data_IF_788362459641
#
_entry.id   IF_788362459641
#
_cell.length_a   1.000
_cell.length_b   1.000
_cell.length_c   1.000
_cell.angle_alpha   90.00
_cell.angle_beta   90.00
_cell.angle_gamma   90.00
#
_symmetry.space_group_name_H-M   'P 1'
#
loop_
_entity.id
_entity.type
_entity.pdbx_description
1 polymer ?
#
# COMPACT_ATOMS: atom_id res chain seq x y z
N UNK A 1 -31.16 -8.78 -29.32
CA UNK A 1 -30.20 -8.13 -28.42
C UNK A 1 -29.76 -9.39 -27.79
N UNK A 2 -28.87 -9.90 -27.54
CA UNK A 2 -28.47 -10.41 -26.96
C UNK A 2 -27.94 -10.93 -25.83
N UNK A 3 -28.51 -11.26 -24.53
CA UNK A 3 -27.92 -11.66 -23.27
C UNK A 3 -26.69 -12.06 -23.62
N UNK A 4 -25.64 -11.50 -23.41
CA UNK A 4 -23.79 -12.34 -23.06
C UNK A 4 -24.37 -12.89 -21.85
N UNK A 5 -23.81 -14.50 -21.91
CA UNK A 5 -23.89 -15.54 -20.98
C UNK A 5 -23.40 -14.53 -19.54
N UNK A 6 -23.66 -14.60 -18.54
CA UNK A 6 -23.09 -14.20 -16.92
C UNK A 6 -21.63 -14.59 -17.04
N UNK A 7 -20.74 -15.77 -17.57
CA UNK A 7 -19.22 -16.05 -17.75
C UNK A 7 -19.05 -15.53 -18.43
N UNK A 8 -19.00 -14.79 -19.62
CA UNK A 8 -18.98 -13.80 -20.82
C UNK A 8 -18.54 -12.52 -20.25
N UNK A 9 -19.69 -12.29 -19.39
CA UNK A 9 -19.41 -10.73 -18.54
C UNK A 9 -18.28 -10.47 -17.37
N UNK A 10 -18.24 -11.81 -16.86
CA UNK A 10 -17.26 -11.57 -15.78
C UNK A 10 -15.56 -11.41 -16.51
N UNK A 11 -15.49 -12.26 -17.52
CA UNK A 11 -14.47 -12.47 -18.50
C UNK A 11 -13.78 -11.32 -19.04
N UNK A 12 -14.86 -10.31 -19.21
CA UNK A 12 -14.86 -8.96 -19.51
C UNK A 12 -13.94 -7.81 -18.61
N UNK A 13 -14.31 -8.15 -17.38
CA UNK A 13 -13.69 -6.88 -16.22
C UNK A 13 -12.70 -7.43 -15.47
N UNK A 14 -12.07 -9.06 -15.82
CA UNK A 14 -10.92 -9.35 -15.18
C UNK A 14 -9.62 -8.23 -15.83
N UNK A 15 -9.21 -7.53 -15.80
CA UNK A 15 -8.29 -6.58 -16.43
C UNK A 15 -6.60 -7.17 -15.58
N UNK A 16 -6.45 -7.69 -14.78
CA UNK A 16 -5.42 -8.33 -14.21
C UNK A 16 -4.69 -9.66 -15.40
N UNK A 17 -3.68 -9.62 -15.99
CA UNK A 17 -3.22 -11.23 -16.55
C UNK A 17 -2.88 -12.09 -15.87
N UNK A 18 -3.42 -13.27 -16.50
CA UNK A 18 -3.34 -14.83 -15.61
C UNK A 18 -2.22 -14.74 -15.16
N UNK A 19 -1.33 -14.29 -16.44
CA UNK A 19 0.53 -15.02 -15.97
C UNK A 19 1.04 -14.24 -15.29
N UNK A 20 0.55 -12.92 -14.33
CA UNK A 20 0.66 -11.89 -13.41
C UNK A 20 0.74 -12.56 -12.41
N UNK A 21 2.17 -12.47 -11.49
CA UNK A 21 2.20 -12.33 -9.80
C UNK A 21 1.15 -11.87 -9.13
N UNK A 22 0.58 -10.61 -9.33
CA UNK A 22 -0.71 -10.59 -9.03
C UNK A 22 -2.12 -11.42 -8.83
N UNK A 23 -2.32 -11.59 -9.83
CA UNK A 23 -3.17 -12.93 -10.74
C UNK A 23 -3.28 -14.11 -9.43
N UNK A 24 -1.64 -14.43 -9.91
CA UNK A 24 -1.48 -16.06 -8.53
C UNK A 24 -1.89 -15.60 -7.82
N UNK A 25 -1.40 -14.56 -6.76
CA UNK A 25 -1.80 -14.14 -5.71
C UNK A 25 -3.01 -13.81 -5.23
N UNK A 26 -3.82 -13.37 -5.47
CA UNK A 26 -5.43 -12.97 -5.81
C UNK A 26 -5.45 -14.36 -6.00
N UNK A 27 -5.58 -15.17 -7.05
CA UNK A 27 -6.41 -16.54 -6.74
C UNK A 27 -6.25 -17.24 -5.63
N UNK A 28 -4.50 -17.40 -5.23
CA UNK A 28 -4.34 -18.04 -3.94
C UNK A 28 -5.06 -17.78 -2.87
N UNK A 29 -5.47 -16.73 -2.61
CA UNK A 29 -6.44 -16.14 -1.60
C UNK A 29 -8.00 -16.25 -1.43
N UNK A 30 -8.36 -16.49 -3.06
CA UNK A 30 -9.39 -16.71 -3.51
C UNK A 30 -9.77 -18.13 -2.83
N UNK A 31 -8.66 -18.95 -2.97
CA UNK A 31 -8.62 -20.91 -3.00
C UNK A 31 -8.93 -20.75 -1.27
N UNK A 32 -8.19 -20.35 -0.76
CA UNK A 32 -7.52 -21.00 0.05
C UNK A 32 -8.31 -20.21 1.62
N UNK A 33 -8.38 -18.78 1.10
CA UNK A 33 -9.00 -18.08 2.43
C UNK A 33 -10.38 -18.33 2.59
N UNK A 34 -10.95 -17.87 4.08
CA UNK A 34 -12.50 -17.62 4.31
C UNK A 34 -12.61 -15.79 4.51
N UNK A 35 -11.60 -15.48 5.13
CA UNK A 35 -12.14 -13.61 4.95
C UNK A 35 -10.13 -13.19 4.40
N UNK A 36 -10.42 -12.29 3.32
CA UNK A 36 -9.85 -11.51 2.99
C UNK A 36 -9.86 -10.12 3.12
N UNK A 37 -8.79 -8.76 4.14
CA UNK A 37 -9.13 -7.94 4.19
C UNK A 37 -7.89 -7.15 3.59
N UNK A 38 -8.69 -6.27 2.48
CA UNK A 38 -7.74 -5.23 2.29
C UNK A 38 -7.16 -4.04 2.60
N UNK A 39 -6.69 -3.89 3.69
CA UNK A 39 -6.18 -3.23 4.62
C UNK A 39 -4.83 -1.63 4.16
N UNK A 40 -5.44 -0.53 4.27
CA UNK A 40 -4.23 0.89 4.00
C UNK A 40 -4.87 2.01 3.52
N UNK A 41 -4.10 2.84 3.54
CA UNK A 41 -5.09 4.13 3.33
C UNK A 41 -5.72 4.53 1.99
N UNK A 42 -6.86 5.42 2.41
CA UNK A 42 -7.75 5.94 1.13
C UNK A 42 -7.28 6.18 0.09
N UNK A 43 -7.34 5.48 -1.21
CA UNK A 43 -6.87 5.98 -2.67
C UNK A 43 -5.46 4.93 -3.18
N UNK A 44 -5.30 4.05 -2.27
CA UNK A 44 -4.26 3.43 -2.43
C UNK A 44 -4.60 2.35 -3.83
N UNK A 45 -5.61 2.08 -4.41
CA UNK A 45 -6.20 0.79 -5.53
C UNK A 45 -7.20 -0.17 -4.48
N UNK A 46 -7.17 -0.18 -3.42
CA UNK A 46 -7.94 -1.33 -2.75
C UNK A 46 -9.36 -1.87 -3.25
N UNK A 47 -10.24 -0.75 -3.44
CA UNK A 47 -11.46 -1.21 -4.28
C UNK A 47 -11.41 -1.53 -5.86
N UNK A 48 -9.88 -1.49 -6.28
CA UNK A 48 -10.02 -1.72 -7.50
C UNK A 48 -9.50 -3.84 -7.50
N UNK A 49 -8.43 -4.12 -6.55
CA UNK A 49 -8.07 -4.94 -6.33
C UNK A 49 -9.27 -5.85 -5.42
N UNK A 50 -9.65 -5.50 -4.54
CA UNK A 50 -11.45 -5.97 -4.46
C UNK A 50 -11.62 -6.64 -5.52
N UNK A 51 -12.46 -5.48 -6.31
CA UNK A 51 -13.15 -6.11 -7.63
C UNK A 51 -12.68 -7.07 -8.06
N UNK A 52 -11.29 -7.14 -8.54
CA UNK A 52 -10.58 -8.12 -9.49
C UNK A 52 -10.38 -9.14 -8.70
N UNK A 53 -10.24 -9.51 -7.40
CA UNK A 53 -10.58 -10.49 -6.07
C UNK A 53 -11.69 -11.12 -6.26
N UNK A 54 -12.97 -10.59 -5.92
CA UNK A 54 -14.44 -11.21 -6.60
C UNK A 54 -14.37 -11.54 -7.86
N UNK A 55 -13.72 -11.37 -9.13
CA UNK A 55 -14.25 -11.82 -10.02
C UNK A 55 -13.50 -13.05 -10.02
N UNK A 56 -12.62 -13.07 -9.93
CA UNK A 56 -11.33 -14.76 -9.27
C UNK A 56 -12.09 -15.61 -8.58
N UNK A 57 -12.59 -14.88 -7.61
CA UNK A 57 -13.37 -15.68 -6.52
C UNK A 57 -14.23 -16.45 -7.32
N UNK A 58 -15.28 -15.60 -7.89
CA UNK A 58 -16.50 -16.13 -8.12
C UNK A 58 -16.36 -17.47 -9.96
N UNK A 59 -15.02 -17.01 -10.15
CA UNK A 59 -14.51 -18.27 -11.28
C UNK A 59 -14.22 -19.21 -10.81
N UNK A 60 -13.47 -19.20 -9.29
CA UNK A 60 -13.05 -20.36 -8.62
C UNK A 60 -14.69 -20.94 -7.81
N UNK A 61 -15.89 -20.34 -8.44
CA UNK A 61 -17.05 -20.80 -7.66
C UNK A 61 -17.48 -20.60 -6.17
N UNK A 62 -16.65 -19.43 -5.72
CA UNK A 62 -17.01 -19.11 -4.48
C UNK A 62 -17.81 -17.96 -4.47
N UNK A 63 -18.79 -18.01 -2.83
CA UNK A 63 -20.08 -16.99 -2.89
C UNK A 63 -18.97 -16.19 -2.17
N UNK A 64 -19.13 -14.89 -2.56
CA UNK A 64 -18.43 -13.32 -2.10
C UNK A 64 -19.58 -12.71 -1.66
N UNK A 65 -18.90 -12.25 -0.20
CA UNK A 65 -19.92 -11.21 0.48
C UNK A 65 -18.75 -10.33 0.55
N UNK A 66 -19.13 -9.16 1.03
CA UNK A 66 -18.22 -7.95 0.90
C UNK A 66 -18.56 -6.84 2.75
N UNK A 67 -17.90 -6.77 3.31
CA UNK A 67 -17.84 -5.61 4.47
C UNK A 67 -16.74 -4.39 3.62
N UNK A 68 -17.38 -3.18 3.54
CA UNK A 68 -16.86 -1.93 3.16
C UNK A 68 -17.13 -0.91 3.81
N UNK A 69 -16.02 0.01 4.06
CA UNK A 69 -15.96 0.56 5.35
C UNK A 69 -17.15 2.04 4.82
N UNK A 70 -17.31 1.94 3.49
CA UNK A 70 -18.53 3.20 2.86
C UNK A 70 -19.84 2.28 3.23
N UNK A 71 -19.96 1.15 2.96
CA UNK A 71 -21.63 0.16 3.53
C UNK A 71 -21.47 0.07 4.66
N UNK A 72 -20.43 -0.17 6.00
CA UNK A 72 -20.73 -0.33 6.79
C UNK A 72 -21.21 0.75 7.78
N UNK A 73 -20.45 2.06 7.56
CA UNK A 73 -21.51 3.38 8.00
C UNK A 73 -22.03 3.85 7.86
N UNK A 74 -22.73 3.49 6.59
CA UNK A 74 -24.53 4.27 6.14
C UNK A 74 -25.48 3.47 7.47
N UNK A 75 -25.83 2.43 7.68
CA UNK A 75 -26.91 2.29 8.69
C UNK A 75 -26.80 3.69 10.35
N UNK A 76 -25.40 3.93 10.29
CA UNK A 76 -25.37 5.20 11.67
C UNK A 76 -25.44 6.62 11.05
N UNK A 77 -25.74 6.55 9.92
CA UNK A 77 -25.64 7.67 9.27
C UNK A 77 -27.28 8.27 8.87
N UNK A 78 -28.18 7.83 9.49
CA UNK A 78 -29.24 8.59 9.72
C UNK A 78 -29.60 10.08 9.96
N UNK A 79 -30.39 10.24 9.36
CA UNK A 79 -30.88 11.65 9.79
C UNK A 79 -31.05 12.32 11.47
N UNK A 80 -31.36 12.04 12.06
CA UNK A 80 -31.51 11.97 13.76
C UNK A 80 -30.26 11.68 14.18
N UNK A 81 -28.91 10.69 13.98
CA UNK A 81 -27.88 10.46 14.22
C UNK A 81 -26.64 11.36 13.88
N UNK A 82 -27.35 11.66 12.43
CA UNK A 82 -26.44 13.53 11.76
C UNK A 82 -26.53 14.26 12.15
N UNK A 83 -28.03 14.70 12.97
CA UNK A 83 -27.93 16.28 13.81
C UNK A 83 -26.96 16.26 14.72
N UNK A 84 -26.99 15.24 15.44
CA UNK A 84 -26.00 14.92 16.74
C UNK A 84 -24.62 14.83 16.58
N UNK A 85 -24.22 14.05 15.22
CA UNK A 85 -22.94 13.49 14.96
C UNK A 85 -22.61 14.13 13.47
N UNK A 86 -22.42 15.37 13.15
CA UNK A 86 -22.48 15.60 11.58
C UNK A 86 -21.22 15.30 10.96
N UNK A 87 -21.29 14.88 9.34
CA UNK A 87 -20.04 15.25 9.09
C UNK A 87 -19.53 16.55 8.81
N UNK A 88 -17.79 16.38 9.45
CA UNK A 88 -17.34 17.87 8.96
C UNK A 88 -16.37 17.82 7.86
N UNK A 89 -16.32 18.53 7.05
CA UNK A 89 -15.33 18.52 5.62
C UNK A 89 -15.05 17.38 5.47
N UNK A 90 -16.24 16.65 5.22
CA UNK A 90 -15.80 15.22 4.20
C UNK A 90 -15.59 14.28 5.40
N UNK A 91 -15.35 14.34 6.52
CA UNK A 91 -14.82 13.79 7.08
C UNK A 91 -16.01 12.53 8.29
N UNK A 92 -16.47 11.59 8.05
CA UNK A 92 -17.38 11.02 9.18
C UNK A 92 -16.87 11.20 10.90
N UNK A 93 -17.84 11.53 11.24
CA UNK A 93 -17.79 12.06 12.91
C UNK A 93 -17.03 10.58 13.61
N UNK A 94 -16.38 11.20 14.82
CA UNK A 94 -15.82 9.98 15.69
C UNK A 94 -16.65 8.91 16.39
N UNK A 95 -17.54 9.56 16.50
CA UNK A 95 -18.81 8.64 17.23
C UNK A 95 -19.17 7.61 16.62
N UNK A 96 -19.75 8.24 14.89
CA UNK A 96 -19.79 7.06 14.03
C UNK A 96 -18.66 6.19 14.12
N UNK A 97 -17.67 6.83 13.73
CA UNK A 97 -16.20 5.61 13.53
C UNK A 97 -16.58 4.77 14.89
N UNK A 98 -15.86 5.35 15.90
CA UNK A 98 -16.31 3.86 17.07
C UNK A 98 -17.12 3.39 16.54
N UNK A 99 -18.70 3.41 16.45
CA UNK A 99 -20.23 2.87 16.77
C UNK A 99 -19.74 1.55 15.95
N UNK A 100 -19.49 1.67 14.11
CA UNK A 100 -19.19 0.88 12.99
C UNK A 100 -18.05 0.40 13.65
N UNK A 101 -16.77 0.49 14.25
CA UNK A 101 -15.90 0.13 14.61
C UNK A 101 -16.25 -1.44 15.94
N UNK A 102 -17.18 -0.77 16.58
CA UNK A 102 -17.71 -1.78 17.86
C UNK A 102 -18.30 -2.75 17.27
N UNK A 103 -19.28 -2.13 16.44
CA UNK A 103 -20.28 -3.21 15.48
C UNK A 103 -19.44 -4.24 14.95
N UNK A 104 -18.62 -4.08 14.13
CA UNK A 104 -18.44 -5.02 12.80
C UNK A 104 -17.13 -5.79 13.69
N UNK A 105 -16.87 -6.08 14.89
CA UNK A 105 -16.24 -7.50 15.15
C UNK A 105 -17.30 -8.40 15.22
N UNK A 106 -18.71 -7.93 15.93
CA UNK A 106 -19.94 -8.89 15.81
C UNK A 106 -20.57 -9.81 14.59
N UNK A 107 -20.41 -8.00 13.76
CA UNK A 107 -20.51 -8.89 11.87
C UNK A 107 -19.88 -9.31 11.73
N UNK A 108 -18.58 -9.83 11.65
CA UNK A 108 -17.77 -10.54 11.43
C UNK A 108 -18.35 -12.41 12.05
N UNK A 109 -18.01 -12.18 13.48
CA UNK A 109 -18.23 -13.37 14.28
C UNK A 109 -19.60 -14.30 13.13
N UNK A 110 -21.04 -13.23 13.44
CA UNK A 110 -22.14 -13.54 13.23
C UNK A 110 -21.97 -13.74 11.39
N UNK A 111 -21.35 -13.56 10.87
CA UNK A 111 -20.84 -14.36 9.32
C UNK A 111 -20.80 -15.24 9.18
N UNK A 112 -19.38 -15.14 10.40
CA UNK A 112 -18.93 -16.20 10.18
C UNK A 112 -20.08 -17.77 10.86
N UNK A 113 -20.75 -17.56 11.63
CA UNK A 113 -21.32 -18.73 12.12
C UNK A 113 -22.30 -19.01 11.10
N UNK A 114 -22.84 -18.03 10.58
CA UNK A 114 -23.87 -18.18 9.67
C UNK A 114 -23.67 -18.91 8.16
N UNK A 115 -22.71 -18.92 7.92
CA UNK A 115 -21.82 -19.34 6.56
C UNK A 115 -20.90 -20.47 6.78
N UNK A 116 -21.09 -21.76 7.64
CA UNK A 116 -19.95 -22.40 7.89
C UNK A 116 -19.43 -22.87 6.33
N UNK A 117 -19.87 -22.97 5.51
CA UNK A 117 -19.42 -24.03 4.65
C UNK A 117 -18.49 -23.21 3.75
N UNK A 118 -17.07 -23.73 3.58
CA UNK A 118 -16.20 -22.98 3.04
C UNK A 118 -16.24 -22.64 1.99
N UNK A 119 -17.19 -22.59 1.16
CA UNK A 119 -17.90 -21.79 -0.12
C UNK A 119 -17.50 -20.33 -0.19
N UNK A 120 -18.06 -20.26 0.92
CA UNK A 120 -18.53 -18.47 1.51
C UNK A 120 -17.22 -17.84 1.44
N UNK A 121 -16.89 -16.34 1.16
CA UNK A 121 -15.59 -15.87 1.01
C UNK A 121 -16.03 -14.39 1.88
N UNK A 122 -15.59 -13.79 2.93
CA UNK A 122 -16.09 -12.32 3.44
C UNK A 122 -14.72 -11.52 2.44
N UNK A 123 -14.80 -10.53 1.78
CA UNK A 123 -13.56 -9.72 1.37
C UNK A 123 -13.94 -8.00 1.70
N UNK A 124 -13.00 -7.81 2.86
CA UNK A 124 -13.07 -6.21 3.16
C UNK A 124 -12.53 -5.26 2.81
N UNK A 125 -12.66 -4.24 2.90
CA UNK A 125 -11.93 -2.99 2.68
C UNK A 125 -11.90 -2.43 3.85
N UNK A 126 -10.82 -2.05 4.53
CA UNK A 126 -10.50 -1.65 5.68
C UNK A 126 -9.34 0.08 5.45
N UNK A 127 -10.06 0.91 5.58
CA UNK A 127 -9.09 2.06 5.48
C UNK A 127 -7.87 2.30 7.03
N UNK A 128 -8.21 1.89 7.77
CA UNK A 128 -7.55 1.45 9.27
C UNK A 128 -7.26 3.08 10.27
N UNK A 129 -6.82 4.09 9.51
CA UNK A 129 -6.29 5.41 9.38
C UNK A 129 -7.49 5.88 9.62
N UNK A 130 -6.96 7.17 11.22
CA UNK A 130 -8.55 7.37 11.84
C UNK A 130 -9.58 6.68 12.37
N UNK A 131 -9.26 5.51 12.94
CA UNK A 131 -9.99 4.61 13.67
C UNK A 131 -11.09 4.04 12.28
N UNK A 132 -10.74 4.03 11.68
CA UNK A 132 -11.67 3.05 10.56
C UNK A 132 -11.81 1.85 10.09
N UNK A 133 -12.64 1.49 10.99
CA UNK A 133 -12.17 -0.15 11.20
C UNK A 133 -11.32 -1.34 11.54
N UNK A 134 -10.41 -0.48 12.67
CA UNK A 134 -9.34 -0.34 13.64
C UNK A 134 -9.56 -1.66 14.63
N UNK A 135 -10.63 -2.03 14.84
CA UNK A 135 -10.69 -2.58 15.94
C UNK A 135 -11.29 -4.26 15.33
N UNK A 136 -10.61 -4.59 14.08
CA UNK A 136 -10.29 -5.73 13.12
C UNK A 136 -9.05 -5.76 13.80
N UNK A 137 -8.07 -4.97 13.77
CA UNK A 137 -6.68 -5.18 13.56
C UNK A 137 -6.14 -5.20 14.74
N UNK A 138 -6.73 -4.61 16.23
CA UNK A 138 -6.42 -4.33 17.44
C UNK A 138 -7.06 -5.77 17.98
N UNK A 139 -5.83 -6.08 19.14
CA UNK A 139 -5.72 -7.58 19.62
C UNK A 139 -7.14 -7.17 20.47
N UNK A 140 -7.95 -8.16 20.78
CA UNK A 140 -9.55 -7.92 21.83
C UNK A 140 -9.65 -9.00 22.42
N UNK A 141 -10.34 -9.60 23.86
CA UNK A 141 -9.89 -10.44 24.17
C UNK A 141 -11.77 -11.17 24.24
N UNK A 142 -11.98 -11.25 23.12
CA UNK A 142 -13.59 -11.59 22.95
C UNK A 142 -13.44 -12.89 21.60
N UNK A 143 -14.56 -13.60 21.61
CA UNK A 143 -14.58 -14.61 20.85
C UNK A 143 -14.26 -14.54 19.30
N UNK A 144 -14.05 -13.53 18.57
CA UNK A 144 -13.77 -13.37 17.30
C UNK A 144 -12.20 -13.12 17.25
N UNK A 145 -11.20 -13.20 17.99
CA UNK A 145 -9.93 -12.99 17.82
C UNK A 145 -9.26 -14.35 17.79
N UNK A 146 -9.84 -15.32 18.32
CA UNK A 146 -9.23 -16.61 17.51
C UNK A 146 -9.30 -17.26 15.95
N UNK A 147 -10.42 -16.36 15.54
CA UNK A 147 -10.76 -16.42 14.32
C UNK A 147 -9.67 -15.44 13.63
N UNK A 148 -9.74 -13.82 14.05
CA UNK A 148 -9.11 -13.10 13.12
C UNK A 148 -7.35 -13.71 13.50
N UNK A 149 -6.93 -14.03 14.24
CA UNK A 149 -5.68 -14.85 14.28
C UNK A 149 -5.21 -15.93 13.81
N UNK A 150 -6.11 -17.02 12.95
CA UNK A 150 -6.27 -18.11 12.33
C UNK A 150 -5.94 -17.78 10.90
N UNK A 151 -5.39 -19.04 10.35
CA UNK A 151 -4.76 -18.96 8.42
C UNK A 151 -5.88 -18.98 7.91
N UNK A 152 -7.12 -18.86 8.19
CA UNK A 152 -8.06 -18.75 7.83
C UNK A 152 -8.32 -17.51 7.00
N UNK A 153 -7.59 -16.41 7.86
CA UNK A 153 -7.60 -14.62 7.53
C UNK A 153 -6.86 -14.76 6.88
N UNK A 154 -6.89 -13.57 5.71
CA UNK A 154 -5.84 -12.56 5.46
C UNK A 154 -5.74 -11.26 5.30
N UNK A 155 -5.27 -10.84 6.00
CA UNK A 155 -4.57 -8.98 5.68
C UNK A 155 -4.20 -9.07 4.64
N UNK A 156 -4.72 -7.93 3.89
CA UNK A 156 -3.93 -7.73 2.45
C UNK A 156 -3.35 -6.29 2.78
N UNK A 157 -2.25 -6.06 2.39
CA UNK A 157 -1.68 -4.62 2.41
C UNK A 157 -0.90 -4.19 1.11
N UNK A 158 -1.88 -3.96 0.17
CA UNK A 158 -1.47 -3.38 -0.84
C UNK A 158 -0.42 -2.06 -0.55
N UNK A 159 0.88 -2.20 -1.41
CA UNK A 159 1.61 -0.95 -1.51
C UNK A 159 1.97 -0.69 -2.98
N UNK A 160 1.00 0.74 -3.12
CA UNK A 160 1.46 0.97 -4.77
C UNK A 160 2.68 1.59 -5.23
N UNK A 161 3.34 1.34 -6.07
CA UNK A 161 4.64 2.45 -6.37
C UNK A 161 4.40 3.41 -6.64
N UNK A 162 5.07 4.63 -6.56
CA UNK A 162 4.55 5.83 -6.98
C UNK A 162 4.01 6.00 -8.58
N UNK A 163 4.39 5.30 -9.17
CA UNK A 163 3.95 5.65 -10.43
C UNK A 163 2.43 4.86 -10.55
N UNK A 164 2.48 3.81 -9.64
CA UNK A 164 1.02 3.02 -9.86
C UNK A 164 -0.09 3.76 -8.85
N UNK A 165 0.76 4.75 -7.61
CA UNK A 165 0.25 5.90 -6.96
C UNK A 165 -0.56 6.98 -7.24
N UNK A 166 0.50 7.44 -8.36
CA UNK A 166 0.05 8.92 -9.34
C UNK A 166 -0.93 8.40 -10.30
N UNK A 167 -1.21 7.25 -10.79
CA UNK A 167 -1.79 6.52 -11.60
C UNK A 167 -3.41 6.91 -10.71
N UNK A 168 -3.35 6.14 -9.96
CA UNK A 168 -4.73 6.24 -8.55
C UNK A 168 -5.32 7.48 -8.56
N UNK A 169 -4.31 8.47 -8.00
CA UNK A 169 -4.83 9.89 -7.64
C UNK A 169 -5.17 10.48 -9.12
N UNK A 170 -5.16 10.44 -10.02
CA UNK A 170 -5.16 10.81 -11.23
C UNK A 170 -6.46 10.00 -11.94
N UNK A 171 -6.47 8.71 -11.73
CA UNK A 171 -7.88 8.07 -11.77
C UNK A 171 -8.94 8.53 -10.93
N UNK A 172 -8.75 8.95 -9.90
CA UNK A 172 -9.55 9.44 -8.89
C UNK A 172 -9.87 11.03 -9.75
N UNK A 173 -9.22 11.73 -9.62
CA UNK A 173 -9.34 12.81 -9.68
C UNK A 173 -10.71 13.07 -11.11
N UNK A 174 -10.23 12.05 -11.97
CA UNK A 174 -11.10 12.17 -13.31
C UNK A 174 -12.57 11.57 -12.86
N UNK A 175 -12.92 9.99 -11.85
CA UNK A 175 -13.67 10.59 -11.62
C UNK A 175 -14.71 10.72 -9.83
N UNK A 176 -13.92 11.67 -9.74
CA UNK A 176 -14.47 12.61 -8.98
C UNK A 176 -15.37 13.95 -9.84
N UNK A 177 -15.05 14.41 -10.54
CA UNK A 177 -14.95 15.17 -11.85
C UNK A 177 -16.42 14.86 -12.16
N UNK A 178 -15.97 13.39 -13.02
CA UNK A 178 -17.04 12.69 -14.08
C UNK A 178 -17.46 10.95 -13.27
N UNK A 179 -18.37 11.18 -12.09
CA UNK A 179 -18.59 9.84 -11.66
C UNK A 179 -19.47 8.85 -12.58
N UNK A 180 -18.90 7.87 -12.60
CA UNK A 180 -19.55 7.01 -13.40
C UNK A 180 -20.15 5.70 -12.38
N UNK A 181 -20.30 5.77 -11.23
CA UNK A 181 -21.17 5.33 -10.17
C UNK A 181 -20.99 6.03 -8.93
N UNK A 182 -22.61 5.57 -8.36
CA UNK A 182 -23.02 6.65 -7.23
C UNK A 182 -22.02 6.42 -6.10
N UNK A 183 -21.07 5.51 -5.87
CA UNK A 183 -20.02 5.56 -4.52
C UNK A 183 -19.08 6.46 -4.75
N UNK A 184 -18.37 6.60 -6.16
CA UNK A 184 -17.54 7.66 -6.70
C UNK A 184 -17.62 8.78 -6.50
N UNK A 185 -19.15 9.64 -5.56
CA UNK A 185 -19.69 10.41 -5.17
C UNK A 185 -18.73 10.47 -3.58
N UNK A 186 -18.74 9.35 -3.24
CA UNK A 186 -18.58 9.73 -1.70
C UNK A 186 -17.82 8.94 -1.48
N UNK A 187 -16.67 8.94 -2.59
CA UNK A 187 -15.02 9.21 -2.32
C UNK A 187 -14.26 9.98 -1.47
N UNK A 188 -13.07 9.59 -0.86
CA UNK A 188 -12.37 10.72 -0.38
C UNK A 188 -11.81 11.71 -1.34
N UNK A 189 -11.69 13.25 -1.46
CA UNK A 189 -10.94 14.15 -2.50
C UNK A 189 -9.41 14.15 -2.27
N UNK A 190 -9.10 14.58 -3.11
CA UNK A 190 -7.47 14.95 -3.17
C UNK A 190 -7.28 15.39 -1.85
N UNK A 191 -7.82 16.33 -1.24
CA UNK A 191 -7.49 17.00 0.01
C UNK A 191 -7.52 16.31 1.73
N UNK A 192 -8.06 15.21 1.32
CA UNK A 192 -8.78 14.18 2.26
C UNK A 192 -7.66 13.41 2.12
N UNK A 193 -7.23 12.99 0.80
CA UNK A 193 -6.34 12.08 1.10
C UNK A 193 -4.61 12.33 1.09
N UNK A 194 -4.18 13.80 1.05
CA UNK A 194 -3.55 14.61 1.40
C UNK A 194 -3.51 14.30 3.04
N UNK A 195 -4.67 15.03 3.26
CA UNK A 195 -4.49 15.13 5.15
C UNK A 195 -4.24 13.54 5.61
N UNK A 196 -4.72 12.84 5.10
CA UNK A 196 -4.51 11.21 5.56
C UNK A 196 -3.04 11.07 5.65
N UNK A 197 -2.33 11.26 4.02
CA UNK A 197 -0.70 10.63 4.06
C UNK A 197 -0.34 11.65 5.24
N UNK A 198 -0.46 12.92 5.21
CA UNK A 198 0.04 13.77 6.71
C UNK A 198 -0.02 13.27 7.78
N UNK A 199 -1.09 12.54 8.40
CA UNK A 199 -1.22 11.70 9.35
C UNK A 199 -0.60 10.33 9.72
N UNK A 200 -0.16 9.82 8.23
CA UNK A 200 0.77 8.48 8.19
C UNK A 200 2.01 9.01 8.47
N UNK A 201 2.02 10.18 7.51
CA UNK A 201 4.04 10.71 7.75
C UNK A 201 4.19 10.85 9.46
N UNK A 202 2.84 11.57 9.90
CA UNK A 202 2.96 12.33 11.55
C UNK A 202 2.96 10.63 12.15
N UNK A 203 2.62 9.54 12.37
CA UNK A 203 2.72 8.07 12.73
C UNK A 203 4.12 7.34 12.10
N UNK A 204 4.63 7.50 11.41
CA UNK A 204 5.53 7.21 10.79
C UNK A 204 7.00 7.65 11.82
N UNK A 205 6.97 9.21 11.58
CA UNK A 205 7.67 9.90 13.14
C UNK A 205 7.61 9.27 14.40
N UNK A 206 6.65 8.94 15.10
CA UNK A 206 6.02 8.62 16.32
C UNK A 206 7.01 7.52 16.31
N UNK A 207 6.58 6.10 15.65
CA UNK A 207 6.98 5.04 15.33
C UNK A 207 8.68 5.28 15.10
N UNK A 208 8.96 6.14 15.20
CA UNK A 208 10.69 6.07 14.54
C UNK A 208 10.95 5.51 13.45
N UNK A 209 10.24 5.41 12.15
CA UNK A 209 10.57 5.02 10.93
C UNK A 209 10.64 6.16 10.41
N UNK A 210 12.09 6.05 10.24
CA UNK A 210 12.81 7.51 9.49
C UNK A 210 12.73 9.01 9.36
N UNK A 211 13.29 9.80 8.96
CA UNK A 211 13.37 11.26 8.99
C UNK A 211 12.08 12.02 8.15
N UNK A 212 11.23 10.99 8.25
CA UNK A 212 9.48 11.55 7.57
C UNK A 212 9.47 13.09 7.89
N UNK A 213 8.78 13.94 6.95
CA UNK A 213 8.16 15.12 7.06
C UNK A 213 6.44 15.14 7.17
N UNK A 214 6.12 16.40 7.44
CA UNK A 214 4.91 16.53 7.08
C UNK A 214 4.33 16.63 6.15
N UNK A 215 5.65 17.34 5.04
CA UNK A 215 5.59 17.53 3.72
C UNK A 215 6.39 16.41 3.01
N UNK A 216 6.24 15.47 3.77
CA UNK A 216 7.39 14.08 2.63
C UNK A 216 6.12 13.46 1.74
N UNK A 217 6.28 13.01 -0.08
CA UNK A 217 5.49 12.97 -0.67
C UNK A 217 5.02 11.63 -0.54
N UNK A 218 4.39 11.06 -0.75
CA UNK A 218 3.58 9.77 -0.94
C UNK A 218 5.47 8.38 -1.08
N UNK A 219 5.61 7.60 -0.09
CA UNK A 219 6.47 6.87 -0.11
C UNK A 219 6.01 5.40 0.20
N UNK A 220 6.23 4.29 -0.87
CA UNK A 220 5.82 3.06 -0.57
C UNK A 220 6.41 3.07 0.86
N UNK A 221 7.67 2.86 1.27
CA UNK A 221 8.08 2.32 2.35
C UNK A 221 7.71 2.95 3.92
N UNK A 222 7.57 3.97 3.66
CA UNK A 222 7.13 4.95 5.00
C UNK A 222 5.23 4.34 5.12
N UNK A 223 4.54 4.04 3.93
CA UNK A 223 3.57 3.60 4.12
C UNK A 223 3.51 2.46 4.25
N UNK A 224 4.37 1.23 3.45
CA UNK A 224 4.05 -0.01 4.11
C UNK A 224 4.43 -0.42 5.40
N UNK A 225 5.69 0.59 5.55
CA UNK A 225 5.84 -0.15 7.41
C UNK A 225 4.94 0.62 8.32
N UNK A 226 4.26 1.67 8.29
CA UNK A 226 3.21 2.11 9.02
C UNK A 226 2.62 1.59 9.31
N UNK A 227 1.84 0.56 8.17
CA UNK A 227 0.61 -0.15 8.33
C UNK A 227 0.73 -1.73 8.35
N UNK A 228 2.45 -2.00 8.49
CA UNK A 228 3.12 -3.36 8.92
C UNK A 228 2.74 -3.07 10.20
N UNK A 229 3.05 -2.05 11.03
CA UNK A 229 2.91 -1.75 12.02
C UNK A 229 1.58 -2.01 12.66
N UNK A 230 0.74 -1.07 12.14
CA UNK A 230 -0.42 -1.12 12.28
C UNK A 230 -1.32 -2.78 12.37
N UNK A 231 -0.86 -3.36 11.66
CA UNK A 231 -1.44 -4.87 11.68
C UNK A 231 -0.77 -5.75 11.68
N UNK A 232 0.41 -5.77 12.63
CA UNK A 232 1.55 -6.86 13.17
C UNK A 232 0.57 -7.73 14.17
N UNK A 233 -0.29 -7.69 14.67
CA UNK A 233 -1.32 -8.97 15.11
C UNK A 233 -2.14 -9.57 14.37
N UNK A 234 -1.90 -10.10 13.19
CA UNK A 234 -2.68 -10.59 11.95
C UNK A 234 -1.91 -11.02 11.26
N UNK A 235 -2.56 -12.16 10.43
CA UNK A 235 -2.04 -12.53 9.44
C UNK A 235 -1.51 -11.51 8.13
N UNK A 236 -0.54 -11.13 8.31
CA UNK A 236 -0.59 -9.88 7.41
C UNK A 236 0.32 -10.63 6.57
N UNK A 237 0.22 -10.08 4.70
CA UNK A 237 0.32 -10.56 3.79
C UNK A 237 0.77 -8.54 2.67
N UNK A 238 2.36 -8.22 2.67
CA UNK A 238 2.00 -7.55 2.13
C UNK A 238 2.34 -7.17 0.26
N UNK A 239 1.44 -6.82 -0.53
CA UNK A 239 1.15 -6.69 -1.91
C UNK A 239 1.98 -5.58 -2.85
N UNK A 240 3.08 -5.99 -3.12
CA UNK A 240 4.15 -4.93 -3.58
C UNK A 240 2.76 -4.25 -5.15
N UNK A 241 2.13 -3.39 -5.48
CA UNK A 241 1.64 -3.10 -6.72
C UNK A 241 2.46 -2.02 -7.50
N UNK A 242 2.97 -2.29 -8.70
CA UNK A 242 4.24 -1.99 -9.40
C UNK A 242 3.23 -1.83 -11.20
N UNK A 243 2.30 -2.30 -11.30
CA UNK A 243 2.00 -2.69 -12.54
C UNK A 243 0.22 -1.24 -12.61
N UNK A 244 0.34 -0.70 -13.17
CA UNK A 244 -1.01 0.08 -13.69
C UNK A 244 -1.82 -0.28 -14.30
N UNK A 245 -3.07 -0.92 -13.13
CA UNK A 245 -4.14 -1.35 -14.24
C UNK A 245 -5.39 -0.25 -14.89
N UNK A 246 -5.40 -0.63 -15.78
CA UNK A 246 -6.68 -0.05 -16.58
C UNK A 246 -7.96 0.08 -16.53
N UNK A 247 -9.01 -0.08 -15.63
CA UNK A 247 -10.20 -0.10 -15.37
C UNK A 247 -11.10 0.20 -16.88
N UNK A 248 -11.79 -0.37 -17.03
CA UNK A 248 -12.57 0.08 -18.50
C UNK A 248 -14.45 0.55 -17.55
N UNK A 249 -14.57 0.38 -16.39
CA UNK A 249 -15.92 0.74 -15.79
C UNK A 249 -15.35 1.00 -14.05
N UNK A 250 -16.47 1.77 -13.67
CA UNK A 250 -16.39 1.69 -12.23
C UNK A 250 -15.67 0.68 -11.17
N UNK A 251 -14.77 0.76 -10.27
CA UNK A 251 -14.66 -0.19 -9.29
C UNK A 251 -15.43 -0.75 -8.84
N UNK A 252 -16.48 -0.10 -8.43
CA UNK A 252 -17.81 -0.34 -7.61
C UNK A 252 -18.50 -1.45 -8.70
N UNK A 253 -18.41 -1.06 -9.64
CA UNK A 253 -19.87 -1.91 -10.43
C UNK A 253 -19.14 -3.54 -9.90
N UNK A 254 -19.92 -4.31 -9.64
CA UNK A 254 -19.55 -5.60 -8.52
C UNK A 254 -21.12 -6.23 -9.11
N UNK A 255 -20.70 -7.51 -9.99
CA UNK A 255 -21.99 -8.48 -9.98
C UNK A 255 -21.61 -9.28 -9.29
N UNK A 256 -22.85 -10.31 -8.67
CA UNK A 256 -23.23 -11.48 -8.06
C UNK A 256 -22.41 -11.69 -6.67
N UNK A 257 -22.50 -10.18 -6.04
CA UNK A 257 -22.39 -10.20 -4.82
C UNK A 257 -23.74 -11.31 -3.74
N UNK A 258 -23.09 -12.09 -2.36
CA UNK A 258 -24.24 -12.22 -2.07
C UNK A 258 -25.18 -12.05 -1.01
N UNK A 259 -24.19 -10.72 -0.54
CA UNK A 259 -24.55 -10.20 0.51
C UNK A 259 -23.52 -9.24 0.81
N UNK A 260 -23.98 -7.61 1.66
CA UNK A 260 -22.81 -7.09 2.16
C UNK A 260 -23.34 -6.60 3.48
N UNK A 261 -21.86 -6.88 4.34
CA UNK A 261 -22.65 -6.68 5.77
C UNK A 261 -22.88 -5.24 6.02
N UNK A 262 -23.97 -5.33 6.68
CA UNK A 262 -24.64 -4.26 7.25
C UNK A 262 -25.59 -4.20 8.78
N UNK A 263 -25.59 -2.91 9.37
CA UNK A 263 -25.74 -3.35 10.68
C UNK A 263 -27.64 -2.65 10.31
N UNK A 264 -28.40 -3.65 11.41
CA UNK A 264 -29.86 -3.38 11.24
C UNK A 264 -30.11 -2.03 12.43
N UNK A 265 -31.69 -1.59 12.17
CA UNK A 265 -31.87 -0.73 12.85
C UNK A 265 -32.04 -0.65 14.34
N UNK A 266 -31.97 -2.16 14.93
CA UNK A 266 -31.48 -2.56 16.10
C UNK A 266 -30.19 -2.95 16.81
N UNK A 267 -29.27 -2.62 15.71
CA UNK A 267 -27.95 -3.17 15.97
C UNK A 267 -27.62 -1.55 16.32
N UNK A 268 -28.05 -0.76 15.27
CA UNK A 268 -27.67 0.68 15.33
C UNK A 268 -27.94 0.99 16.57
N UNK A 269 -29.08 1.63 17.11
CA UNK A 269 -30.00 1.91 18.43
C UNK A 269 -28.83 1.52 19.08
N UNK A 270 -28.77 0.08 19.82
CA UNK A 270 -27.95 -0.64 20.84
C UNK A 270 -26.59 -0.25 20.98
N UNK A 271 -25.99 -0.09 19.51
CA UNK A 271 -24.64 0.43 19.36
C UNK A 271 -24.38 1.80 20.15
N UNK A 272 -25.08 2.57 19.34
CA UNK A 272 -25.04 3.98 19.47
C UNK A 272 -25.61 4.26 21.35
N UNK A 273 -26.42 3.44 21.68
CA UNK A 273 -26.84 3.65 23.28
C UNK A 273 -25.79 3.38 23.93
N UNK A 274 -25.08 2.14 23.75
CA UNK A 274 -24.00 1.89 24.37
C UNK A 274 -22.38 2.52 24.22
N UNK A 275 -22.16 3.18 22.71
CA UNK A 275 -21.29 3.98 22.83
C UNK A 275 -21.24 5.83 23.25
N UNK A 276 -22.72 5.91 23.26
CA UNK A 276 -23.19 6.95 24.03
C UNK A 276 -23.08 7.11 25.82
N UNK A 277 -23.22 5.51 26.27
CA UNK A 277 -23.05 5.72 27.58
C UNK A 277 -21.92 5.55 28.26
N UNK A 278 -20.42 5.50 27.14
CA UNK A 278 -19.25 6.07 27.83
C UNK A 278 -18.58 7.29 28.01
N UNK A 279 -19.44 8.16 27.30
CA UNK A 279 -19.54 9.22 27.14
C UNK A 279 -18.58 9.98 25.98
N UNK A 280 -19.64 11.19 25.22
CA UNK A 280 -18.87 11.26 23.66
C UNK A 280 -17.69 11.55 23.86
N UNK A 281 -17.64 13.37 24.86
CA UNK A 281 -15.68 13.41 25.30
C UNK A 281 -14.39 12.21 25.42
N UNK A 282 -15.12 10.81 26.13
CA UNK A 282 -14.70 9.71 26.17
C UNK A 282 -13.73 8.94 24.53
N UNK A 283 -14.91 9.29 23.90
CA UNK A 283 -14.94 8.24 22.70
C UNK A 283 -14.55 9.18 21.38
N UNK A 284 -14.37 10.41 21.62
CA UNK A 284 -13.50 11.81 20.35
C UNK A 284 -12.32 11.32 21.18
N UNK A 285 -11.78 11.51 22.46
CA UNK A 285 -10.23 10.99 22.71
C UNK A 285 -9.98 10.01 22.60
N UNK A 286 -10.53 8.83 22.44
CA UNK A 286 -9.89 7.77 22.10
C UNK A 286 -9.81 7.70 20.69
N UNK A 287 -10.93 8.29 19.84
CA UNK A 287 -10.55 8.22 18.60
C UNK A 287 -9.23 9.04 18.01
N UNK A 288 -9.48 9.88 18.73
CA UNK A 288 -8.16 11.26 18.32
C UNK A 288 -6.69 10.70 18.52
N UNK A 289 -6.22 9.46 19.58
CA UNK A 289 -5.35 8.84 20.21
C UNK A 289 -5.39 7.21 19.50
N UNK A 290 -6.18 7.48 18.46
CA UNK A 290 -6.49 6.06 17.85
C UNK A 290 -4.81 4.68 17.61
N UNK A 291 -4.30 5.30 17.92
CA UNK A 291 -2.36 5.36 17.25
C UNK A 291 -2.06 4.70 18.68
N UNK A 292 -2.49 5.27 19.94
CA UNK A 292 -1.57 5.41 20.87
C UNK A 292 -1.76 3.75 21.66
N UNK A 293 -2.69 2.89 21.27
CA UNK A 293 -2.18 1.73 21.73
C UNK A 293 -0.84 0.73 20.78
N UNK A 294 -0.99 1.30 19.53
CA UNK A 294 0.28 0.48 18.51
C UNK A 294 1.39 0.95 18.95
N UNK A 295 1.70 2.56 19.10
CA UNK A 295 3.03 3.62 19.09
C UNK A 295 3.34 2.97 20.67
N UNK A 296 2.69 3.10 21.71
CA UNK A 296 3.70 2.74 23.24
C UNK A 296 4.25 0.95 23.34
N UNK A 297 3.73 0.60 22.64
CA UNK A 297 4.63 -0.64 22.28
C UNK A 297 4.32 -1.76 21.24
N UNK A 298 5.00 -0.80 20.58
CA UNK A 298 5.59 -1.17 19.32
C UNK A 298 6.27 -2.31 19.23
N UNK A 299 5.77 -4.04 18.70
CA UNK A 299 7.25 -5.07 18.28
C UNK A 299 7.71 -3.74 17.43
N UNK A 300 9.12 -4.25 17.90
CA UNK A 300 10.02 -3.97 16.53
C UNK A 300 9.25 -4.78 15.11
N UNK A 301 9.63 -4.12 13.90
CA UNK A 301 8.73 -4.95 13.48
C UNK A 301 9.59 -6.24 12.77
N UNK A 302 8.72 -7.42 13.29
CA UNK A 302 9.37 -8.54 12.76
C UNK A 302 10.08 -7.79 11.17
N UNK A 303 11.73 -7.83 11.14
CA UNK A 303 12.16 -7.81 9.84
C UNK A 303 11.61 -8.01 8.77
N UNK A 304 10.84 -9.21 8.94
CA UNK A 304 10.26 -10.14 8.07
C UNK A 304 11.02 -11.28 8.02
N UNK A 305 10.57 -12.11 7.09
CA UNK A 305 11.46 -13.09 6.40
C UNK A 305 12.74 -12.01 6.75
N UNK A 306 14.26 -12.35 6.58
CA UNK A 306 14.85 -11.47 5.42
C UNK A 306 14.02 -11.08 4.28
N UNK A 307 13.43 -9.98 4.13
CA UNK A 307 13.27 -9.93 2.82
C UNK A 307 14.62 -10.47 2.22
N UNK A 308 14.36 -11.12 1.50
CA UNK A 308 15.40 -11.12 -0.07
C UNK A 308 15.11 -10.17 -0.14
N UNK A 309 16.40 -8.80 -0.01
CA UNK A 309 16.16 -7.96 -0.73
C UNK A 309 16.16 -8.13 -1.71
N UNK A 310 14.72 -7.45 -2.54
CA UNK A 310 15.14 -8.12 -4.28
C UNK A 310 15.61 -6.97 -4.85
N UNK A 311 17.14 -7.16 -4.95
CA UNK A 311 17.99 -7.45 -5.79
C UNK A 311 16.78 -8.69 -6.67
N UNK A 312 15.96 -7.81 -7.63
CA UNK A 312 14.72 -8.57 -8.00
C UNK A 312 15.31 -10.13 -8.26
N UNK A 313 14.12 -10.95 -8.08
CA UNK A 313 13.86 -12.19 -8.64
C UNK A 313 13.57 -11.84 -9.99
N UNK A 314 13.70 -10.58 -10.65
CA UNK A 314 13.66 -10.18 -12.33
C UNK A 314 15.00 -9.87 -12.57
N UNK A 315 16.21 -10.11 -11.98
CA UNK A 315 17.06 -10.17 -12.43
C UNK A 315 18.03 -11.56 -13.00
N UNK A 316 17.30 -12.48 -12.83
CA UNK A 316 17.35 -14.06 -13.45
C UNK A 316 17.97 -14.22 -15.49
N UNK A 317 18.41 -12.58 -15.60
CA UNK A 317 18.17 -12.23 -17.04
C UNK A 317 19.03 -10.85 -17.25
N UNK A 318 18.94 -9.89 -16.26
CA UNK A 318 19.17 -8.90 -16.65
C UNK A 318 20.76 -8.80 -16.75
N UNK A 319 21.80 -9.42 -16.06
CA UNK A 319 23.41 -9.86 -16.33
C UNK A 319 23.15 -10.81 -17.76
N UNK A 320 22.34 -11.58 -18.00
CA UNK A 320 22.39 -12.43 -19.31
C UNK A 320 21.95 -11.13 -20.75
N UNK A 321 21.22 -10.42 -20.52
CA UNK A 321 21.00 -9.35 -21.70
C UNK A 321 21.20 -8.34 -21.85
N UNK A 322 22.37 -7.45 -20.69
CA UNK A 322 22.97 -6.58 -20.61
C UNK A 322 24.77 -6.95 -21.24
N UNK A 323 24.53 -6.57 -22.98
CA UNK A 323 26.19 -6.73 -22.98
C UNK A 323 26.51 -5.33 -23.09
N UNK A 324 27.85 -5.17 -22.08
CA UNK A 324 28.52 -3.98 -21.63
C UNK A 324 29.47 -3.49 -22.49
N UNK A 325 29.58 -2.51 -23.72
CA UNK A 325 30.68 -2.15 -24.55
C UNK A 325 32.29 -2.32 -23.45
N UNK A 326 33.52 -2.48 -24.18
CA UNK A 326 34.53 -2.27 -23.51
C UNK A 326 34.43 -0.90 -22.84
N UNK A 327 34.05 -0.09 -23.15
CA UNK A 327 34.08 1.64 -22.61
C UNK A 327 33.36 1.64 -21.52
N UNK A 328 32.09 0.92 -21.68
CA UNK A 328 31.18 1.15 -20.62
C UNK A 328 31.69 0.16 -19.35
N UNK A 329 32.00 -1.01 -19.49
CA UNK A 329 32.83 -1.85 -18.28
C UNK A 329 34.45 -1.09 -18.20
N UNK A 330 34.92 -0.43 -18.68
CA UNK A 330 36.00 0.49 -18.34
C UNK A 330 35.66 1.32 -17.30
N UNK A 331 34.69 2.30 -17.40
CA UNK A 331 34.03 3.45 -16.54
C UNK A 331 33.58 3.05 -15.49
N UNK A 332 32.80 2.05 -15.47
CA UNK A 332 32.57 1.22 -14.09
C UNK A 332 33.11 0.91 -13.67
N UNK A 333 34.40 0.35 -13.90
CA UNK A 333 35.98 -0.13 -13.31
C UNK A 333 36.43 0.96 -12.64
N UNK A 334 36.41 2.15 -13.38
CA UNK A 334 36.83 3.24 -12.59
C UNK A 334 36.44 3.83 -11.23
N UNK A 335 34.90 3.25 -11.21
CA UNK A 335 33.95 3.86 -10.26
C UNK A 335 34.86 2.42 -9.03
N UNK A 336 34.61 1.45 -8.84
CA UNK A 336 34.83 0.28 -8.56
C UNK A 336 36.10 0.22 -7.88
N UNK A 337 37.31 0.55 -8.57
CA UNK A 337 38.31 0.39 -8.50
C UNK A 337 39.09 1.43 -7.51
N UNK A 338 38.31 2.52 -7.23
CA UNK A 338 38.37 3.76 -6.28
C UNK A 338 39.11 3.16 -4.92
N UNK A 339 39.57 3.63 -4.05
CA UNK A 339 39.72 3.12 -2.15
C UNK A 339 38.28 3.76 -1.97
N UNK A 340 38.22 2.81 -0.86
CA UNK A 340 36.47 3.44 -0.12
C UNK A 340 37.14 4.67 0.70
N UNK A 341 38.36 4.96 1.04
CA UNK A 341 38.62 6.87 1.72
C UNK A 341 38.66 7.65 0.34
N UNK A 342 38.41 7.09 -1.38
CA UNK A 342 38.32 8.79 -1.32
C UNK A 342 37.78 9.35 -1.76
N UNK A 343 38.59 11.26 -1.71
CA UNK A 343 37.93 11.87 -1.55
C UNK A 343 36.36 12.36 -2.63
N UNK A 344 35.38 12.60 -1.85
CA UNK A 344 34.15 12.69 -2.43
C UNK A 344 34.21 13.57 -4.09
N UNK A 345 35.11 14.42 -3.97
CA UNK A 345 35.10 15.08 -5.73
C UNK A 345 35.92 14.34 -6.47
N UNK A 346 36.63 13.00 -6.07
CA UNK A 346 37.43 12.17 -7.16
C UNK A 346 36.27 11.69 -7.64
N UNK A 347 35.17 10.76 -6.47
CA UNK A 347 34.48 9.92 -6.55
C UNK A 347 33.33 10.40 -7.34
N UNK A 348 33.03 11.07 -7.30
CA UNK A 348 31.84 11.94 -8.11
C UNK A 348 32.63 11.84 -9.45
N UNK A 349 33.62 12.91 -9.72
CA UNK A 349 34.17 12.82 -11.16
C UNK A 349 33.97 11.90 -11.85
N UNK A 350 34.57 10.37 -11.25
CA UNK A 350 34.32 8.51 -11.69
C UNK A 350 32.70 8.31 -11.80
N UNK A 351 31.98 8.70 -10.91
CA UNK A 351 30.67 8.49 -10.85
C UNK A 351 30.06 9.21 -12.39
N UNK A 352 30.28 10.79 -12.44
CA UNK A 352 29.92 11.56 -13.82
C UNK A 352 30.13 11.13 -15.03
N UNK A 353 31.78 10.58 -15.03
CA UNK A 353 32.19 9.67 -16.23
C UNK A 353 31.42 8.46 -16.49
N UNK A 354 31.30 8.01 -15.81
CA UNK A 354 30.04 6.61 -15.67
C UNK A 354 28.96 6.76 -16.14
N UNK A 355 27.73 7.57 -15.72
CA UNK A 355 26.99 8.48 -16.01
C UNK A 355 26.88 8.67 -17.67
N UNK A 356 27.86 9.38 -18.07
CA UNK A 356 27.81 10.14 -19.37
C UNK A 356 28.21 8.84 -19.97
N UNK A 357 29.11 8.22 -20.15
CA UNK A 357 29.41 7.05 -20.50
C UNK A 357 28.45 5.86 -20.88
N UNK A 358 27.32 5.89 -20.31
CA UNK A 358 26.48 4.81 -20.04
C UNK A 358 25.20 5.36 -21.37
N UNK A 359 24.99 6.36 -22.21
CA UNK A 359 24.18 6.96 -22.87
C UNK A 359 22.96 7.23 -22.53
N UNK A 360 22.23 7.98 -22.88
CA UNK A 360 20.95 9.40 -22.11
C UNK A 360 19.76 7.95 -21.21
N UNK A 361 19.98 7.64 -20.37
CA UNK A 361 19.05 8.02 -19.23
C UNK A 361 18.56 9.03 -19.14
N UNK A 362 17.81 9.32 -19.61
CA UNK A 362 16.87 10.89 -19.26
C UNK A 362 16.64 10.63 -17.70
N UNK A 363 17.37 10.41 -16.52
CA UNK A 363 17.16 10.21 -15.43
C UNK A 363 16.46 11.83 -14.78
N UNK A 364 15.30 11.80 -14.22
CA UNK A 364 14.97 13.12 -14.04
C UNK A 364 15.61 13.61 -12.85
N UNK A 365 15.93 14.60 -13.34
CA UNK A 365 16.89 15.62 -12.07
C UNK A 365 15.43 15.80 -11.19
N UNK A 366 15.38 14.66 -10.76
CA UNK A 366 14.31 15.41 -9.11
C UNK A 366 15.52 16.21 -7.87
N UNK A 367 15.32 17.60 -7.72
CA UNK A 367 16.30 18.49 -7.20
C UNK A 367 16.45 17.89 -5.86
N UNK A 368 15.64 16.95 -5.26
CA UNK A 368 15.98 16.92 -3.66
C UNK A 368 15.82 15.18 -3.10
N UNK A 369 16.56 14.21 -4.05
CA UNK A 369 17.07 13.11 -3.30
C UNK A 369 18.16 13.41 -2.30
N UNK A 370 17.48 13.66 -1.19
CA UNK A 370 18.29 13.73 0.14
C UNK A 370 18.90 12.52 0.68
N UNK A 371 19.04 11.40 0.10
CA UNK A 371 19.72 10.19 0.36
C UNK A 371 20.00 8.72 -0.57
N UNK A 372 21.44 8.30 -0.33
CA UNK A 372 21.34 6.82 -1.13
C UNK A 372 20.35 5.78 -0.80
N UNK A 373 19.40 5.65 -1.41
CA UNK A 373 18.42 4.35 -1.54
C UNK A 373 19.09 3.50 -3.10
N UNK A 374 19.25 2.27 -2.98
CA UNK A 374 19.69 1.53 -4.04
C UNK A 374 17.81 1.17 -4.88
N UNK A 375 17.01 1.51 -4.23
CA UNK A 375 16.21 1.16 -4.61
C UNK A 375 15.47 2.36 -5.30
N UNK A 376 15.63 3.81 -4.98
CA UNK A 376 15.41 5.31 -5.77
C UNK A 376 16.05 4.72 -7.53
N UNK A 377 17.45 4.28 -6.88
CA UNK A 377 17.72 3.97 -8.74
C UNK A 377 17.37 3.09 -9.14
N UNK A 378 16.29 2.34 -8.58
CA UNK A 378 15.40 1.00 -10.06
C UNK A 378 14.10 1.87 -10.46
N UNK A 379 13.75 2.95 -9.82
CA UNK A 379 12.34 3.27 -10.08
C UNK A 379 12.10 4.65 -10.16
N UNK A 380 13.97 5.88 -10.43
CA UNK A 380 14.11 6.94 -11.25
C UNK A 380 14.20 7.02 -12.55
N UNK A 381 14.13 5.61 -13.58
CA UNK A 381 14.10 5.50 -14.48
C UNK A 381 12.72 5.51 -15.47
N UNK A 382 12.72 6.37 -16.37
CA UNK A 382 11.50 6.16 -17.32
C UNK A 382 11.82 4.71 -18.24
N UNK A 383 11.02 4.14 -18.01
CA UNK A 383 10.69 3.03 -18.87
C UNK A 383 10.00 3.60 -20.71
N UNK A 384 11.06 4.19 -21.20
CA UNK A 384 10.71 4.17 -22.56
C UNK A 384 11.48 3.21 -23.26
N UNK A 385 10.88 2.05 -23.71
CA UNK A 385 12.09 1.10 -24.79
C UNK A 385 13.31 1.31 -24.73
N UNK A 386 13.97 0.36 -24.08
CA UNK A 386 15.52 0.20 -23.39
C UNK A 386 15.81 -0.70 -23.16
N UNK A 387 17.20 -1.14 -22.92
CA UNK A 387 18.53 -2.34 -21.93
C UNK A 387 18.32 -2.18 -20.38
N UNK A 388 16.96 -2.79 -19.79
CA UNK A 388 16.65 -2.58 -18.95
C UNK A 388 18.13 -2.54 -17.91
N UNK A 389 18.94 -3.48 -18.09
CA UNK A 389 20.63 -3.28 -17.27
C UNK A 389 21.03 -1.96 -17.18
N UNK A 390 21.19 -1.23 -18.41
CA UNK A 390 21.91 -0.16 -18.67
C UNK A 390 21.07 1.25 -18.13
N UNK A 391 19.54 0.95 -17.92
CA UNK A 391 18.56 1.58 -17.09
C UNK A 391 19.07 1.39 -15.55
N UNK A 392 18.97 0.60 -15.05
CA UNK A 392 19.51 0.28 -13.85
C UNK A 392 20.67 1.13 -13.38
N UNK A 393 21.65 0.44 -13.88
CA UNK A 393 22.79 0.91 -13.75
C UNK A 393 23.55 2.40 -13.50
N UNK A 394 22.46 3.08 -14.85
CA UNK A 394 22.58 4.42 -14.84
C UNK A 394 21.72 5.23 -13.83
N UNK A 395 20.99 4.85 -13.52
CA UNK A 395 20.07 4.34 -11.70
C UNK A 395 20.55 4.70 -11.00
N UNK A 396 21.24 3.64 -10.99
CA UNK A 396 22.04 3.19 -9.40
C UNK A 396 23.47 4.12 -8.91
N UNK A 397 23.84 4.74 -10.15
CA UNK A 397 24.95 5.88 -10.09
C UNK A 397 24.49 7.35 -9.76
N UNK A 398 23.18 7.32 -10.76
CA UNK A 398 22.52 9.01 -10.07
C UNK A 398 22.40 9.02 -9.06
N UNK A 399 21.22 7.44 -8.23
CA UNK A 399 21.40 8.20 -6.72
C UNK A 399 22.75 7.55 -5.83
N UNK A 400 23.56 7.44 -6.08
CA UNK A 400 24.70 7.31 -5.58
C UNK A 400 25.39 8.58 -5.67
N UNK A 401 25.73 9.33 -6.79
CA UNK A 401 25.75 10.37 -6.71
C UNK A 401 25.01 11.73 -5.99
N UNK A 402 23.70 11.56 -6.25
CA UNK A 402 22.82 12.44 -5.30
C UNK A 402 23.10 12.45 -4.00
N UNK A 403 23.30 11.36 -3.50
CA UNK A 403 24.01 10.99 -2.16
C UNK A 403 25.11 11.63 -1.66
N UNK A 404 26.14 11.45 -2.46
CA UNK A 404 27.34 12.11 -2.48
C UNK A 404 27.22 13.59 -2.64
N UNK A 405 26.10 14.28 -2.94
CA UNK A 405 26.34 15.76 -3.05
C UNK A 405 25.25 16.29 -2.15
N UNK A 406 24.55 15.86 -1.63
CA UNK A 406 23.64 16.24 -0.32
C UNK A 406 24.78 15.83 0.55
N UNK A 407 25.80 15.43 0.73
CA UNK A 407 26.28 14.88 1.56
C UNK A 407 27.69 16.43 2.20
N UNK A 408 27.66 16.87 1.10
CA UNK A 408 29.14 18.45 1.48
C UNK A 408 28.33 19.55 2.05
N UNK A 409 26.53 19.08 1.37
CA UNK A 409 25.57 20.02 2.40
C UNK A 409 25.27 19.63 4.14
N UNK A 410 25.15 18.59 4.47
CA UNK A 410 24.86 18.20 6.04
C UNK A 410 25.75 17.06 6.17
N UNK A 411 27.23 17.20 7.34
CA UNK A 411 28.14 16.02 7.62
C UNK A 411 28.00 15.19 8.24
N UNK A 412 26.55 14.76 8.51
CA UNK A 412 26.13 14.26 9.44
C UNK A 412 26.44 12.52 9.39
N UNK A 413 26.23 12.21 7.99
CA UNK A 413 26.77 10.72 7.99
C UNK A 413 28.02 10.35 8.70
N UNK A 414 28.19 9.73 9.09
CA UNK A 414 28.89 8.77 10.32
C UNK A 414 30.01 8.41 9.09
N UNK A 415 30.79 7.97 9.96
CA UNK A 415 32.04 7.54 9.55
C UNK A 415 31.91 5.30 9.21
N UNK A 416 30.66 5.03 9.44
CA UNK A 416 30.35 3.97 9.10
C UNK A 416 28.97 3.81 7.49
N UNK A 417 28.44 5.02 7.52
CA UNK A 417 27.50 4.92 6.76
C UNK A 417 28.36 5.36 4.60
N UNK A 418 29.41 5.85 4.70
CA UNK A 418 30.23 6.52 3.16
C UNK A 418 30.86 4.83 2.97
N UNK A 419 31.19 4.60 3.74
CA UNK A 419 31.50 2.81 3.28
C UNK A 419 30.79 1.91 3.21
N UNK A 420 29.32 2.12 3.70
CA UNK A 420 27.98 1.15 3.44
C UNK A 420 27.64 1.26 2.00
N UNK A 421 27.49 2.45 1.40
CA UNK A 421 26.76 2.91 0.72
C UNK A 421 27.72 2.23 -1.34
N UNK A 422 29.14 2.17 -0.53
CA UNK A 422 30.05 1.96 -1.20
C UNK A 422 29.99 0.67 -1.36
N UNK A 423 29.96 0.01 -0.44
CA UNK A 423 30.04 -1.66 -0.45
C UNK A 423 28.69 -1.86 -1.65
N UNK A 424 27.66 -1.06 -0.94
CA UNK A 424 26.06 -1.36 -1.90
C UNK A 424 26.27 -1.30 -3.08
N UNK A 425 26.95 -0.18 -4.12
CA UNK A 425 27.26 -0.10 -5.15
C UNK A 425 28.45 -0.96 -5.70
N UNK A 426 29.25 -1.38 -4.90
CA UNK A 426 29.65 -2.30 -5.39
C UNK A 426 29.79 -3.48 -5.93
N UNK A 427 28.87 -3.98 -5.37
CA UNK A 427 28.65 -5.36 -5.08
C UNK A 427 27.17 -4.89 -6.33
N UNK A 428 26.31 -4.04 -6.50
CA UNK A 428 25.47 -3.77 -7.62
C UNK A 428 26.28 -3.70 -8.61
N UNK A 429 27.47 -2.84 -9.27
CA UNK A 429 28.15 -2.95 -10.31
C UNK A 429 28.64 -4.02 -10.65
N UNK A 430 29.41 -4.90 -9.46
CA UNK A 430 30.22 -6.15 -9.67
C UNK A 430 29.31 -7.05 -10.07
N UNK A 431 28.02 -7.06 -10.67
CA UNK A 431 27.20 -7.99 -10.99
C UNK A 431 27.21 -8.19 -12.58
N UNK A 432 27.60 -6.79 -13.37
CA UNK A 432 27.83 -6.72 -14.48
C UNK A 432 29.09 -6.41 -15.40
N UNK A 433 30.09 -6.33 -14.49
CA UNK A 433 31.72 -6.02 -15.14
C UNK A 433 32.53 -7.75 -14.63
#
# INVERSE_FOLDING_TARGET
MYALLPTAYALLMLIIPISSTLHHHLSQLAQTKRMVFMAGLQGTGKSLLIQQLVLIAQEAGRTVHLLQWLTARQPFETPEILVRYPETDGVTHPVIRWATGVWVRGAVARWHEQHPDPRHLLIGELPVIGNRLLELTQPEADGLEPLLTSEQVQFVLPVPSWEVRAAIEDARARTLADPQHEREKRDASPAVLQALWQEVNGLARQMGLTKASPTTPYNPYIYGGVFQALLQHRHLQTLLVDEVLHPQRSVYELAQIASELQATPAEVAAIMARVEEQGVDRVETAVSHWHYPLTQNPQPPDPGPELPLPLPEALPYAEQNTELTAEQRAALQVVVRLPLQAEVGVVLTAVDHALHTLAPVTVPTAAHVHKFDVYDSYFNVQRRDGDPGLLFLGGLLQAYRNALQNLDDDPTLTVIEKPMLRIALEAAVGMFV
#
